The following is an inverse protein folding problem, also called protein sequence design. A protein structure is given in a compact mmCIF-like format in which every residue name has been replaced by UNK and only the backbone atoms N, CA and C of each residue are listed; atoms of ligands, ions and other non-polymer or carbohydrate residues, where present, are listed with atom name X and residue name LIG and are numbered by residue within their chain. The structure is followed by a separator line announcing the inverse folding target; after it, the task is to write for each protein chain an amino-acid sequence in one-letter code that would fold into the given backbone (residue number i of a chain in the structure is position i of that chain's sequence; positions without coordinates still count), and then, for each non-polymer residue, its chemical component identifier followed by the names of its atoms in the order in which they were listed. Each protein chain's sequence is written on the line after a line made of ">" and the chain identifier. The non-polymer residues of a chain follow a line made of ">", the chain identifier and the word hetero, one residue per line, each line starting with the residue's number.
data_IF_501577689184
#
_entry.id   IF_501577689184
#
_cell.length_a   1.000
_cell.length_b   1.000
_cell.length_c   1.000
_cell.angle_alpha   90.00
_cell.angle_beta   90.00
_cell.angle_gamma   90.00
#
_symmetry.space_group_name_H-M   'P 1'
#
loop_
_entity.id
_entity.type
_entity.pdbx_description
1 polymer ?
#
# COMPACT_ATOMS: atom_id res chain seq x y z
N UNK A 1 13.21 17.87 15.30
CA UNK A 1 13.47 17.05 14.12
C UNK A 1 11.92 16.78 13.47
N UNK A 2 12.05 17.41 12.45
CA UNK A 2 10.35 17.19 11.85
C UNK A 2 10.75 15.52 10.98
N UNK A 3 9.24 14.21 11.54
CA UNK A 3 9.37 13.54 10.84
C UNK A 3 9.11 13.36 9.51
N UNK A 4 9.27 12.73 8.44
CA UNK A 4 8.77 12.72 7.03
C UNK A 4 7.73 12.14 7.44
N UNK A 5 6.64 12.64 6.89
CA UNK A 5 5.36 11.83 6.60
C UNK A 5 5.28 11.08 5.11
N UNK A 6 6.22 11.41 4.23
CA UNK A 6 6.52 10.45 3.23
C UNK A 6 7.16 9.37 3.22
N UNK A 7 6.54 7.84 3.06
CA UNK A 7 7.12 6.81 3.14
C UNK A 7 6.92 6.08 1.73
N UNK A 8 7.64 4.47 1.74
CA UNK A 8 7.14 3.72 0.22
C UNK A 8 7.07 2.36 0.64
N UNK A 9 6.11 2.11 0.48
CA UNK A 9 5.44 0.58 0.86
C UNK A 9 5.51 -0.10 0.31
N UNK A 10 5.59 -1.38 -0.21
CA UNK A 10 5.44 -2.75 -0.70
C UNK A 10 3.72 -3.50 -0.74
N UNK A 11 3.20 -3.52 -0.98
CA UNK A 11 1.94 -4.18 -1.53
C UNK A 11 1.80 -5.60 -1.76
N UNK A 12 1.33 -6.75 -1.31
CA UNK A 12 1.07 -7.58 -1.98
C UNK A 12 -0.42 -8.52 -2.14
N UNK A 13 -1.03 -8.01 -2.87
CA UNK A 13 -2.29 -8.46 -2.97
C UNK A 13 -2.49 -9.79 -3.43
N UNK A 14 -4.41 -10.50 -3.84
CA UNK A 14 -4.29 -11.75 -4.13
C UNK A 14 -4.30 -11.73 -5.39
N UNK A 15 -4.82 -10.77 -6.23
CA UNK A 15 -5.08 -10.28 -7.93
C UNK A 15 -5.11 -9.10 -8.43
N UNK A 16 -4.36 -9.51 -9.39
CA UNK A 16 -3.66 -8.03 -10.25
C UNK A 16 -5.21 -6.73 -10.28
N UNK A 17 -6.24 -7.39 -10.80
CA UNK A 17 -7.43 -7.00 -11.08
C UNK A 17 -7.83 -5.80 -10.24
N UNK A 18 -7.22 -6.33 -8.40
CA UNK A 18 -7.77 -5.54 -7.25
C UNK A 18 -7.03 -4.31 -6.89
N UNK A 19 -6.23 -3.83 -7.58
CA UNK A 19 -5.28 -2.96 -7.36
C UNK A 19 -6.12 -1.63 -7.68
N UNK A 20 -6.69 -1.36 -8.48
CA UNK A 20 -7.62 -0.25 -8.51
C UNK A 20 -8.55 0.24 -6.91
N UNK A 21 -9.27 -0.97 -6.29
CA UNK A 21 -9.91 -1.56 -5.11
C UNK A 21 -8.81 -0.79 -3.78
N UNK A 22 -7.51 -1.27 -4.22
CA UNK A 22 -7.00 -1.12 -3.32
C UNK A 22 -6.18 0.38 -3.25
N UNK A 23 -6.11 1.04 -3.99
CA UNK A 23 -5.86 2.50 -4.51
C UNK A 23 -6.66 3.23 -3.52
N UNK A 24 -8.51 3.20 -4.15
CA UNK A 24 -9.06 3.33 -3.62
C UNK A 24 -9.52 3.44 -1.99
N UNK A 25 -8.95 2.26 -1.43
CA UNK A 25 -9.20 2.20 -0.21
C UNK A 25 -8.30 3.01 0.97
N UNK A 26 -6.99 3.14 -0.09
CA UNK A 26 -5.69 3.77 0.62
C UNK A 26 -6.02 5.15 0.66
N UNK A 27 -6.43 5.79 -0.55
CA UNK A 27 -6.57 7.11 -0.77
C UNK A 27 -7.70 7.71 0.57
N UNK A 28 -8.76 7.09 1.01
CA UNK A 28 -10.13 6.96 1.82
C UNK A 28 -9.63 7.13 2.95
N UNK A 29 -8.10 6.75 3.52
CA UNK A 29 -7.47 6.71 5.00
C UNK A 29 -7.12 8.32 4.78
N UNK A 30 -7.38 9.06 4.14
CA UNK A 30 -6.35 10.64 3.61
C UNK A 30 -5.12 10.27 3.89
N UNK A 31 -4.96 9.27 2.81
CA UNK A 31 -3.36 9.10 2.38
C UNK A 31 -3.19 9.16 0.97
N UNK A 32 -1.98 10.55 0.87
CA UNK A 32 -1.68 10.70 -0.52
C UNK A 32 -0.96 9.74 -1.19
N UNK A 33 -1.15 9.44 -2.28
CA UNK A 33 -0.52 8.45 -3.26
C UNK A 33 0.02 9.35 -3.86
N UNK A 34 2.03 9.43 -4.31
CA UNK A 34 2.18 10.15 -5.62
C UNK A 34 2.51 9.32 -6.49
N UNK A 35 3.03 7.89 -6.16
CA UNK A 35 3.35 7.00 -7.48
C UNK A 35 3.00 5.39 -6.77
N UNK A 36 2.63 4.92 -7.89
CA UNK A 36 2.23 3.06 -7.48
C UNK A 36 3.33 2.88 -8.83
N UNK A 37 3.97 1.45 -8.22
CA UNK A 37 4.95 0.89 -9.33
C UNK A 37 4.68 -0.28 -9.50
N UNK A 38 4.14 -0.73 -10.15
CA UNK A 38 3.40 -2.22 -10.23
C UNK A 38 4.75 -3.07 -10.69
N UNK A 39 5.10 -4.01 -10.02
CA UNK A 39 6.24 -5.10 -9.88
C UNK A 39 5.69 -6.32 -10.57
N UNK A 40 4.75 -6.69 -10.06
CA UNK A 40 4.22 -8.13 -10.44
C UNK A 40 2.84 -7.54 -11.01
N UNK A 41 2.18 -8.00 -11.56
CA UNK A 41 0.96 -8.12 -12.47
C UNK A 41 0.23 -9.37 -12.31
N UNK A 42 1.49 -10.71 -12.81
CA UNK A 42 0.58 -12.17 -12.30
C UNK A 42 1.38 -12.75 -10.84
N UNK A 43 0.00 -13.51 -10.76
CA UNK A 43 0.68 -14.79 -9.24
C UNK A 43 1.12 -15.99 -10.54
N UNK A 44 2.51 -15.92 -10.27
CA UNK A 44 3.10 -17.10 -10.67
C UNK A 44 4.25 -17.80 -9.69
N UNK A 45 4.26 -19.01 -9.36
CA UNK A 45 5.42 -19.30 -8.31
C UNK A 45 5.36 -19.56 -7.06
N UNK A 46 3.55 -19.32 -7.08
CA UNK A 46 3.04 -19.01 -5.52
C UNK A 46 3.62 -17.46 -5.23
N UNK A 47 4.05 -16.87 -6.14
CA UNK A 47 4.11 -15.57 -5.65
C UNK A 47 2.81 -14.33 -6.11
N UNK A 48 2.71 -13.32 -5.45
CA UNK A 48 1.29 -12.86 -5.39
C UNK A 48 1.43 -11.74 -6.56
N UNK A 49 0.54 -11.03 -6.94
CA UNK A 49 0.94 -9.73 -7.79
C UNK A 49 1.42 -8.43 -6.81
N UNK A 50 2.28 -7.98 -6.95
CA UNK A 50 2.33 -6.75 -5.91
C UNK A 50 3.01 -5.14 -6.41
N UNK A 51 2.89 -4.19 -5.61
CA UNK A 51 3.33 -2.72 -6.64
C UNK A 51 4.03 -2.14 -5.36
N UNK A 52 5.15 -1.48 -5.25
CA UNK A 52 5.50 -0.36 -4.51
C UNK A 52 4.77 0.88 -4.71
N UNK A 53 3.91 1.84 -3.41
CA UNK A 53 3.31 3.12 -3.52
C UNK A 53 4.17 4.11 -2.49
N UNK A 54 4.63 5.27 -3.25
CA UNK A 54 5.38 6.08 -3.09
C UNK A 54 3.78 6.87 -1.99
N UNK A 55 3.67 7.13 -0.57
CA UNK A 55 2.59 7.94 -0.08
C UNK A 55 3.28 8.50 0.42
N UNK A 56 2.17 9.81 1.32
CA UNK A 56 2.67 10.60 2.33
C UNK A 56 1.30 10.47 3.62
N UNK A 57 1.66 10.25 4.33
CA UNK A 57 0.60 10.02 5.55
C UNK A 57 -0.19 11.63 5.99
N UNK A 58 -1.09 11.06 6.72
CA UNK A 58 -1.86 12.66 7.20
C UNK A 58 -1.20 13.04 8.51
N UNK A 59 -1.41 14.24 8.47
CA UNK A 59 -0.88 15.06 9.81
C UNK A 59 -0.77 13.91 11.34
N UNK A 60 -1.54 13.44 11.39
CA UNK A 60 -1.97 12.72 12.59
C UNK A 60 -1.85 11.09 12.52
N UNK A 61 -1.10 10.46 11.54
CA UNK A 61 -0.90 9.42 10.63
C UNK A 61 0.13 8.29 11.74
N UNK A 62 0.12 7.66 12.25
CA UNK A 62 0.68 7.07 13.14
C UNK A 62 1.12 5.81 11.93
N UNK A 63 2.67 5.68 11.73
CA UNK A 63 3.37 4.62 10.65
C UNK A 63 2.51 3.21 10.82
N UNK A 64 2.29 2.81 12.21
CA UNK A 64 1.68 1.38 12.62
C UNK A 64 0.50 1.40 12.77
N UNK A 65 -0.59 2.13 12.71
CA UNK A 65 -1.30 1.88 12.56
C UNK A 65 -2.16 2.44 11.11
N UNK A 66 -1.33 2.74 10.32
CA UNK A 66 -1.77 3.15 8.72
C UNK A 66 -0.97 1.28 8.11
N UNK A 67 -0.27 0.91 8.62
CA UNK A 67 0.54 -0.17 7.56
C UNK A 67 -0.75 -0.87 8.38
N UNK A 68 -1.21 -0.91 9.65
CA UNK A 68 -2.27 -2.05 9.97
C UNK A 68 -3.64 -2.23 9.35
N UNK A 69 -3.69 -0.93 8.97
CA UNK A 69 -5.49 -0.61 8.47
C UNK A 69 -4.95 -1.02 6.61
N UNK A 70 -4.12 -0.73 5.91
CA UNK A 70 -3.55 -1.12 4.89
C UNK A 70 -3.75 -2.57 4.95
N UNK A 71 -3.53 -3.46 5.78
CA UNK A 71 -3.35 -4.66 5.58
C UNK A 71 -4.49 -5.45 6.09
N UNK A 72 -5.31 -4.75 6.78
CA UNK A 72 -7.27 -4.94 6.56
C UNK A 72 -8.06 -4.98 5.31
N UNK A 73 -6.86 -4.25 4.60
CA UNK A 73 -8.21 -4.07 3.34
C UNK A 73 -8.25 -5.65 2.22
N UNK A 74 -9.70 -6.05 2.05
CA UNK A 74 -9.86 -7.01 1.18
C UNK A 74 -8.87 -7.24 0.43
N UNK A 75 -8.14 -8.60 -0.09
CA UNK A 75 -7.51 -8.73 -1.22
C UNK A 75 -5.94 -8.46 -0.74
N UNK A 76 -5.68 -7.71 0.33
CA UNK A 76 -4.23 -7.46 0.72
C UNK A 76 -3.78 -8.58 1.25
N UNK A 77 -2.31 -9.77 1.19
CA UNK A 77 -1.99 -10.00 1.54
C UNK A 77 -0.95 -9.69 2.58
N UNK A 78 0.12 -8.99 2.33
CA UNK A 78 0.80 -8.51 3.14
C UNK A 78 1.40 -6.89 2.85
N UNK A 79 1.75 -6.27 4.10
CA UNK A 79 2.22 -4.97 3.68
C UNK A 79 4.00 -4.42 4.69
N UNK A 80 4.55 -4.28 3.37
CA UNK A 80 6.03 -4.04 4.26
C UNK A 80 6.19 -2.46 3.88
N UNK A 81 7.14 -1.68 4.95
CA UNK A 81 7.67 -0.61 4.28
C UNK A 81 9.19 -0.68 3.68
N UNK A 82 9.39 -0.04 2.58
CA UNK A 82 10.41 -0.68 1.78
C UNK A 82 11.61 0.68 2.15
#
# INVERSE_FOLDING_TARGET
>A
MATSRNMNIYIEFNEAQNIGMIIEKVKSMNIKIYDVEITRMRATDGLNPGAIFSIRLPKKGDHSAVMASIGEISSVVSVEEV
#
